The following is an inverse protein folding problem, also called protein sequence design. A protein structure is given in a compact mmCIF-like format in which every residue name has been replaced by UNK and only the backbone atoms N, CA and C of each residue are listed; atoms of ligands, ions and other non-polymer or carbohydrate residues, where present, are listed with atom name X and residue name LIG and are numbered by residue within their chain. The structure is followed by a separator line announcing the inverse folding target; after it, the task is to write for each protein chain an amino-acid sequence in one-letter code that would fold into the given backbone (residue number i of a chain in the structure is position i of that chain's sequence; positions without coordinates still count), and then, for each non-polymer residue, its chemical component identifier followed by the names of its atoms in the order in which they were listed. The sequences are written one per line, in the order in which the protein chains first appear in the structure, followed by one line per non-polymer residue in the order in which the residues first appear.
data_IF_289415263125
#
_entry.id   IF_289415263125
#
_cell.length_a   1.000
_cell.length_b   1.000
_cell.length_c   1.000
_cell.angle_alpha   90.00
_cell.angle_beta   90.00
_cell.angle_gamma   90.00
#
_symmetry.space_group_name_H-M   'P 1'
#
loop_
_entity.id
_entity.type
_entity.pdbx_description
1 polymer ?
#
# COMPACT_ATOMS: atom_id res chain seq x y z
N UNK A 1 -3.90 -25.48 28.21
CA UNK A 1 -2.64 -25.96 27.98
C UNK A 1 -1.74 -25.83 26.52
N UNK A 2 -0.94 -25.25 26.14
CA UNK A 2 -0.08 -24.97 25.14
C UNK A 2 0.03 -26.20 24.28
N UNK A 3 -0.19 -25.85 22.72
CA UNK A 3 0.01 -26.65 21.57
C UNK A 3 1.49 -26.88 21.81
N UNK A 4 2.39 -28.03 21.31
CA UNK A 4 3.60 -28.21 20.45
C UNK A 4 3.86 -27.15 19.55
N UNK A 5 5.08 -26.25 19.80
CA UNK A 5 5.41 -25.46 19.03
C UNK A 5 5.86 -26.02 17.60
N UNK A 6 6.44 -27.02 17.56
CA UNK A 6 6.81 -27.84 16.58
C UNK A 6 5.65 -28.03 15.22
N UNK A 7 4.74 -28.35 15.60
CA UNK A 7 3.37 -29.02 14.70
C UNK A 7 2.50 -28.09 14.37
N UNK A 8 2.60 -26.21 15.61
CA UNK A 8 2.13 -25.17 15.05
C UNK A 8 2.66 -24.77 13.96
N UNK A 9 4.00 -24.77 13.98
CA UNK A 9 4.93 -23.81 13.21
C UNK A 9 4.68 -25.04 11.81
N UNK A 10 4.73 -26.02 11.39
CA UNK A 10 4.61 -26.98 10.35
C UNK A 10 3.20 -26.39 10.12
N UNK A 11 2.21 -26.52 11.09
CA UNK A 11 0.59 -25.66 10.03
C UNK A 11 0.36 -24.11 10.01
N UNK A 12 1.41 -23.92 10.40
CA UNK A 12 1.57 -22.20 10.08
C UNK A 12 2.01 -21.75 8.72
N UNK A 13 2.72 -22.77 8.16
CA UNK A 13 3.23 -22.73 6.99
C UNK A 13 1.92 -22.90 5.72
N UNK A 14 1.31 -23.71 6.10
CA UNK A 14 -0.18 -23.51 5.87
C UNK A 14 -1.37 -22.38 5.75
N UNK A 15 -1.55 -21.90 4.95
CA UNK A 15 -2.36 -20.46 5.47
C UNK A 15 -3.88 -21.31 6.18
N UNK A 16 -3.73 -20.93 7.57
CA UNK A 16 -5.45 -20.90 8.09
C UNK A 16 -4.92 -21.88 9.01
N UNK A 17 -4.60 -23.56 8.10
CA UNK A 17 -4.28 -24.19 9.50
C UNK A 17 -3.31 -24.10 10.51
N UNK A 18 -2.33 -23.19 11.19
CA UNK A 18 -2.30 -23.00 11.65
C UNK A 18 -3.02 -21.98 13.24
N UNK A 19 -3.98 -21.70 12.81
CA UNK A 19 -5.19 -20.54 13.49
C UNK A 19 -5.75 -22.06 13.81
N UNK A 20 -6.45 -23.20 13.20
CA UNK A 20 -6.79 -24.13 13.54
C UNK A 20 -6.83 -25.42 14.52
N UNK A 21 -4.78 -25.24 14.33
CA UNK A 21 -4.42 -26.59 15.23
C UNK A 21 -4.24 -25.92 16.51
N UNK A 22 -4.25 -24.50 16.95
CA UNK A 22 -4.04 -23.77 18.11
C UNK A 22 -5.76 -23.67 18.67
N UNK A 23 -6.79 -23.90 17.79
CA UNK A 23 -8.34 -23.70 18.38
C UNK A 23 -8.79 -22.94 17.88
N UNK A 24 -8.41 -21.82 16.73
CA UNK A 24 -9.09 -20.96 16.25
C UNK A 24 -9.40 -20.96 14.90
N UNK A 25 -10.63 -21.87 14.86
CA UNK A 25 -11.28 -22.45 13.56
C UNK A 25 -12.26 -21.67 12.64
N UNK A 26 -12.70 -20.84 13.41
CA UNK A 26 -13.53 -19.44 12.53
C UNK A 26 -12.58 -18.90 11.74
N UNK A 27 -11.26 -18.38 12.44
CA UNK A 27 -10.16 -17.67 12.12
C UNK A 27 -9.23 -17.93 11.13
N UNK A 28 -9.04 -19.37 11.12
CA UNK A 28 -8.19 -20.37 10.36
C UNK A 28 -9.34 -20.54 9.15
N UNK A 29 -10.51 -20.79 8.92
CA UNK A 29 -11.40 -20.77 7.77
C UNK A 29 -11.70 -19.76 7.06
N UNK A 30 -11.57 -18.87 7.61
CA UNK A 30 -11.17 -17.11 6.98
C UNK A 30 -10.49 -17.19 6.29
N UNK A 31 -9.15 -17.59 6.93
CA UNK A 31 -8.06 -17.27 5.91
C UNK A 31 -7.82 -18.10 4.94
N UNK A 32 -8.05 -19.65 4.85
CA UNK A 32 -7.85 -20.43 4.35
C UNK A 32 -8.72 -20.33 2.88
N UNK A 33 -10.34 -20.01 3.86
CA UNK A 33 -11.47 -19.46 2.21
C UNK A 33 -10.45 -18.24 1.23
N UNK A 34 -10.06 -16.82 2.37
CA UNK A 34 -9.27 -16.22 1.43
C UNK A 34 -8.55 -16.61 0.48
N UNK A 35 -7.27 -17.08 1.02
CA UNK A 35 -6.55 -17.79 0.17
C UNK A 35 -7.06 -18.58 -0.99
N UNK A 36 -7.81 -19.57 -1.32
CA UNK A 36 -8.70 -20.26 -2.02
C UNK A 36 -9.33 -19.52 -2.63
N UNK A 37 -10.12 -18.56 -2.00
CA UNK A 37 -10.53 -17.55 -3.36
C UNK A 37 -10.07 -16.65 -3.85
N UNK A 38 -8.49 -15.99 -3.54
CA UNK A 38 -7.87 -15.29 -4.52
C UNK A 38 -7.36 -16.09 -5.70
N UNK A 39 -6.57 -17.85 -5.02
CA UNK A 39 -6.22 -18.70 -5.95
C UNK A 39 -7.48 -18.70 -7.30
N UNK A 40 -8.64 -18.98 -6.71
CA UNK A 40 -9.53 -19.39 -7.71
C UNK A 40 -9.90 -17.94 -8.48
N UNK A 41 -9.98 -16.74 -8.60
CA UNK A 41 -10.40 -15.90 -9.01
C UNK A 41 -8.93 -15.22 -9.92
N UNK A 42 -7.72 -15.60 -9.24
CA UNK A 42 -6.64 -15.91 -10.05
C UNK A 42 -6.41 -16.30 -10.95
N UNK A 43 -6.78 -18.08 -11.26
CA UNK A 43 -6.50 -18.88 -12.10
C UNK A 43 -7.87 -18.63 -13.33
N UNK A 44 -9.44 -18.67 -12.44
CA UNK A 44 -10.62 -18.51 -13.64
C UNK A 44 -10.50 -17.30 -14.10
N UNK A 45 -10.09 -16.28 -13.61
CA UNK A 45 -9.97 -14.99 -14.63
C UNK A 45 -8.77 -14.67 -15.59
N UNK A 46 -7.72 -15.45 -15.55
CA UNK A 46 -6.44 -15.54 -16.10
C UNK A 46 -5.45 -14.08 -16.05
N UNK A 47 -6.34 -13.65 -14.38
CA UNK A 47 -5.25 -12.81 -13.57
C UNK A 47 -4.15 -13.25 -12.72
N UNK A 48 -2.79 -12.90 -13.53
CA UNK A 48 -1.61 -12.98 -12.26
C UNK A 48 -1.45 -12.18 -11.61
N UNK A 49 -1.87 -11.20 -11.53
CA UNK A 49 -1.79 -10.16 -10.70
C UNK A 49 -2.16 -10.46 -9.15
N UNK A 50 -3.51 -11.26 -9.42
CA UNK A 50 -4.15 -11.34 -7.97
C UNK A 50 -3.21 -12.05 -7.36
N UNK A 51 -2.17 -13.09 -7.64
CA UNK A 51 -1.61 -13.68 -7.02
C UNK A 51 -0.69 -13.24 -5.66
N UNK A 52 -0.04 -12.13 -6.21
CA UNK A 52 0.80 -10.89 -5.45
C UNK A 52 0.01 -10.68 -4.40
N UNK A 53 -1.44 -11.05 -4.07
CA UNK A 53 -2.27 -11.42 -2.81
C UNK A 53 -1.92 -12.41 -1.81
N UNK A 54 -1.39 -13.48 -2.24
CA UNK A 54 -1.07 -14.79 -1.77
C UNK A 54 -0.10 -14.81 -0.65
N UNK A 55 0.95 -13.85 -1.29
CA UNK A 55 2.59 -14.09 -0.24
C UNK A 55 1.69 -13.07 0.95
N UNK A 56 0.63 -12.01 0.46
CA UNK A 56 0.69 -11.35 1.61
C UNK A 56 0.02 -11.98 2.90
N UNK A 57 -1.51 -12.86 2.40
CA UNK A 57 -2.37 -13.93 3.20
C UNK A 57 -1.89 -14.85 3.71
N UNK A 58 -0.44 -15.21 3.26
CA UNK A 58 0.12 -16.01 3.79
C UNK A 58 0.73 -15.83 4.68
N UNK A 59 1.63 -14.61 4.30
CA UNK A 59 2.51 -13.80 5.54
C UNK A 59 1.54 -13.31 7.16
N UNK A 60 0.43 -13.10 6.85
CA UNK A 60 -0.84 -12.41 7.63
C UNK A 60 -0.98 -13.90 8.35
N UNK A 61 -1.42 -14.92 7.70
CA UNK A 61 -1.60 -16.12 8.10
C UNK A 61 -0.69 -17.05 9.31
N UNK A 62 0.89 -16.60 9.06
CA UNK A 62 1.77 -17.36 9.43
C UNK A 62 2.16 -16.16 10.57
N UNK A 63 2.42 -15.38 10.76
CA UNK A 63 2.22 -14.22 11.91
C UNK A 63 1.38 -14.55 13.16
N UNK A 64 -0.03 -14.34 12.08
CA UNK A 64 -1.35 -14.00 12.99
C UNK A 64 -1.60 -16.09 13.94
N UNK A 65 -0.74 -17.10 13.00
CA UNK A 65 -0.66 -18.32 14.04
C UNK A 65 0.41 -18.27 15.15
N UNK A 66 1.17 -17.69 15.14
CA UNK A 66 2.01 -17.21 16.45
C UNK A 66 1.63 -16.42 17.52
N UNK A 67 1.03 -15.18 16.63
CA UNK A 67 0.73 -13.70 17.78
C UNK A 67 -0.43 -15.03 18.56
N UNK A 68 -1.79 -15.43 18.04
CA UNK A 68 -2.47 -16.11 19.28
C UNK A 68 -1.75 -17.23 20.02
N UNK A 69 -0.59 -18.07 19.31
CA UNK A 69 0.15 -19.00 20.33
C UNK A 69 0.55 -18.01 21.42
N UNK A 70 1.19 -17.25 21.49
CA UNK A 70 2.02 -16.35 22.09
C UNK A 70 0.43 -15.61 23.19
N UNK A 71 -0.19 -15.40 22.72
CA UNK A 71 -1.39 -14.60 23.90
C UNK A 71 -1.27 -15.32 24.85
N UNK A 72 -1.84 -14.22 25.90
CA UNK A 72 -2.26 -14.69 27.52
C UNK A 72 -3.39 -15.04 27.48
N UNK A 73 -3.69 -15.98 28.54
CA UNK A 73 -5.36 -16.13 28.72
C UNK A 73 -6.37 -15.63 29.16
N UNK A 74 -5.85 -14.38 29.64
CA UNK A 74 -7.22 -13.37 29.48
C UNK A 74 -6.86 -12.36 28.43
N UNK A 75 -6.13 -12.42 27.42
CA UNK A 75 -6.20 -11.88 26.10
C UNK A 75 -6.87 -13.15 24.99
N UNK A 76 -6.92 -14.40 25.07
CA UNK A 76 -7.85 -15.49 24.81
C UNK A 76 -9.37 -15.51 25.00
N UNK A 77 -9.20 -14.91 26.31
CA UNK A 77 -10.61 -14.97 26.94
C UNK A 77 -11.48 -13.34 26.54
N UNK A 78 -10.65 -12.36 26.22
CA UNK A 78 -10.92 -11.26 25.65
C UNK A 78 -11.48 -11.31 24.44
N UNK A 79 -10.54 -12.13 23.51
CA UNK A 79 -10.35 -12.42 22.34
C UNK A 79 -11.25 -13.93 21.72
N UNK A 80 -12.30 -14.31 21.53
CA UNK A 80 -13.04 -15.13 21.66
C UNK A 80 -12.65 -15.50 19.59
N UNK A 81 -12.63 -16.80 19.40
CA UNK A 81 -12.88 -16.99 17.91
C UNK A 81 -13.91 -16.46 17.31
N UNK A 82 -12.93 -15.43 16.26
CA UNK A 82 -13.78 -15.17 15.12
C UNK A 82 -13.75 -15.07 14.12
N UNK A 83 -14.24 -14.78 12.99
CA UNK A 83 -13.62 -15.09 11.22
C UNK A 83 -12.40 -13.18 11.32
N UNK A 84 -11.12 -13.88 10.68
CA UNK A 84 -10.11 -13.21 10.59
C UNK A 84 -10.83 -11.94 9.79
N UNK A 85 -11.19 -11.61 8.40
CA UNK A 85 -12.08 -10.90 7.98
C UNK A 85 -13.83 -11.05 8.24
N UNK A 86 -14.01 -9.83 8.95
CA UNK A 86 -15.43 -9.93 9.17
C UNK A 86 -16.16 -9.49 7.78
N UNK A 87 -16.32 -10.62 7.53
CA UNK A 87 -17.30 -10.78 5.90
C UNK A 87 -18.55 -9.93 5.84
N UNK A 88 -19.10 -10.66 7.06
CA UNK A 88 -20.39 -9.19 8.00
C UNK A 88 -20.12 -8.07 7.32
N UNK A 89 -19.40 -7.35 8.49
CA UNK A 89 -18.98 -5.82 8.18
C UNK A 89 -18.38 -5.90 6.73
N UNK A 90 -17.86 -6.35 5.95
CA UNK A 90 -17.42 -6.03 4.32
C UNK A 90 -18.72 -6.07 3.51
N UNK A 91 -19.75 -7.18 3.85
CA UNK A 91 -20.81 -7.09 2.98
C UNK A 91 -21.97 -6.50 3.45
N UNK A 92 -22.35 -5.95 4.79
CA UNK A 92 -23.20 -5.08 5.23
C UNK A 92 -22.58 -3.49 4.13
N UNK A 93 -23.91 -3.23 3.83
CA UNK A 93 -23.26 -2.40 2.84
C UNK A 93 -23.11 -0.72 3.52
N UNK A 94 -22.96 -0.45 4.77
CA UNK A 94 -22.70 0.78 4.91
C UNK A 94 -21.43 1.20 5.15
N UNK A 95 -20.23 0.49 5.24
CA UNK A 95 -18.81 1.01 5.00
C UNK A 95 -18.51 0.71 3.55
N UNK A 96 -18.88 -0.40 2.85
CA UNK A 96 -18.89 -0.38 1.54
C UNK A 96 -19.36 0.89 1.11
N UNK A 97 -20.39 1.16 1.10
CA UNK A 97 -20.80 2.46 0.81
C UNK A 97 -20.50 3.40 0.99
N UNK A 98 -19.66 3.92 2.13
CA UNK A 98 -19.15 5.24 2.67
C UNK A 98 -17.41 5.12 1.91
N UNK A 99 -17.22 4.14 1.35
CA UNK A 99 -16.04 3.68 0.02
C UNK A 99 -16.42 4.12 -1.25
N UNK A 100 -17.41 3.83 -1.28
CA UNK A 100 -18.16 4.40 -2.60
C UNK A 100 -18.26 5.85 -2.98
N UNK A 101 -19.08 6.42 -1.85
CA UNK A 101 -19.55 7.64 -1.69
C UNK A 101 -17.87 8.68 -1.80
N UNK A 102 -17.36 8.13 -1.32
CA UNK A 102 -16.16 9.29 -1.62
C UNK A 102 -14.62 8.83 -2.35
N UNK A 103 -14.48 7.51 -2.69
CA UNK A 103 -14.00 7.28 -3.94
C UNK A 103 -14.22 6.72 -5.26
N UNK A 104 -15.40 6.17 -5.18
CA UNK A 104 -15.81 5.35 -6.65
C UNK A 104 -15.65 5.62 -7.46
N UNK A 105 -15.49 7.03 -8.16
CA UNK A 105 -14.72 7.60 -9.63
C UNK A 105 -13.32 7.22 -9.72
N UNK A 106 -12.72 7.02 -8.37
CA UNK A 106 -11.32 6.23 -8.78
C UNK A 106 -11.26 4.45 -8.83
N UNK A 107 -12.34 4.18 -7.88
CA UNK A 107 -12.11 2.68 -8.31
C UNK A 107 -13.18 1.88 -9.56
N UNK A 108 -13.89 2.63 -9.94
CA UNK A 108 -14.41 2.86 -10.77
C UNK A 108 -13.59 3.09 -12.59
N UNK A 109 -12.76 3.72 -12.30
CA UNK A 109 -11.66 4.27 -13.14
C UNK A 109 -10.47 2.96 -13.71
N UNK A 110 -10.11 2.37 -12.15
CA UNK A 110 -9.61 1.26 -12.01
C UNK A 110 -10.11 0.19 -12.94
N UNK A 111 -11.12 0.13 -12.57
CA UNK A 111 -12.20 -1.68 -12.98
C UNK A 111 -12.29 -1.22 -14.32
N UNK A 112 -12.33 -0.35 -15.29
CA UNK A 112 -12.50 0.19 -16.42
C UNK A 112 -11.31 0.20 -17.20
N UNK A 113 -10.16 0.51 -16.53
CA UNK A 113 -8.41 0.63 -17.11
C UNK A 113 -8.46 -0.72 -16.89
N UNK A 114 -8.43 -1.67 -16.09
CA UNK A 114 -8.26 -3.33 -15.72
C UNK A 114 -9.05 -3.96 -16.29
N UNK A 115 -10.42 -4.00 -16.98
CA UNK A 115 -11.11 -4.68 -17.57
C UNK A 115 -10.70 -4.66 -19.41
N UNK A 116 -10.42 -3.20 -19.45
CA UNK A 116 -9.82 -2.50 -20.77
C UNK A 116 -8.42 -3.62 -21.01
N UNK A 117 -7.68 -3.43 -20.07
CA UNK A 117 -6.54 -4.40 -20.26
C UNK A 117 -6.78 -6.13 -20.44
N UNK A 118 -7.65 -6.44 -19.56
CA UNK A 118 -7.70 -7.97 -20.00
C UNK A 118 -8.77 -8.45 -21.20
N UNK A 119 -9.29 -7.24 -21.98
CA UNK A 119 -9.81 -7.47 -22.67
C UNK A 119 -8.89 -7.02 -24.37
N UNK A 120 -8.09 -6.48 -24.38
CA UNK A 120 -6.68 -5.91 -25.13
C UNK A 120 -5.82 -8.02 -24.99
N UNK A 121 -5.90 -8.21 -24.10
CA UNK A 121 -5.14 -9.69 -24.00
C UNK A 121 -6.41 -10.75 -24.49
N UNK A 122 -7.13 -10.55 -23.80
CA UNK A 122 -8.38 -12.05 -24.63
C UNK A 122 -8.83 -11.87 -25.71
N UNK A 123 -9.28 -10.66 -26.66
CA UNK A 123 -9.41 -10.53 -27.88
C UNK A 123 -8.71 -10.27 -28.98
N UNK A 124 -7.79 -8.98 -28.32
CA UNK A 124 -7.18 -7.92 -29.24
C UNK A 124 -5.83 -9.12 -29.70
N UNK A 125 -5.64 -9.71 -28.60
CA UNK A 125 -4.09 -10.79 -29.03
C UNK A 125 -4.06 -11.55 -29.51
N UNK A 126 -5.24 -12.60 -29.78
CA UNK A 126 -5.57 -13.83 -30.74
C UNK A 126 -5.87 -13.17 -32.01
N UNK A 127 -6.32 -11.82 -32.04
CA UNK A 127 -6.95 -11.38 -33.48
C UNK A 127 -4.95 -10.92 -34.35
N UNK A 128 -4.45 -10.58 -33.42
CA UNK A 128 -3.07 -10.05 -33.60
C UNK A 128 -2.11 -11.52 -34.34
N UNK A 129 -2.40 -12.27 -33.26
CA UNK A 129 -1.54 -13.29 -34.00
C UNK A 129 -2.21 -14.33 -34.96
N UNK A 130 -3.40 -14.17 -35.34
CA UNK A 130 -4.37 -15.04 -36.63
C UNK A 130 -3.97 -14.44 -37.65
N UNK A 131 -3.08 -12.42 -37.29
CA UNK A 131 -3.21 -12.11 -38.55
C UNK A 131 -1.62 -12.41 -38.69
N UNK A 132 -0.77 -12.82 -37.89
CA UNK A 132 0.87 -12.97 -38.09
C UNK A 132 1.19 -11.53 -37.91
N UNK A 133 0.83 -10.69 -37.23
CA UNK A 133 1.17 -9.26 -36.49
C UNK A 133 1.95 -9.36 -35.07
N UNK A 134 3.10 -10.72 -35.26
CA UNK A 134 3.27 -11.07 -33.72
C UNK A 134 4.31 -9.57 -33.14
N UNK A 135 4.72 -9.08 -33.61
CA UNK A 135 5.39 -7.27 -33.40
C UNK A 135 4.46 -6.90 -32.44
N UNK A 136 3.10 -6.72 -32.99
CA UNK A 136 1.96 -5.77 -32.63
C UNK A 136 1.54 -6.33 -31.42
N UNK A 137 1.29 -7.70 -31.24
CA UNK A 137 1.26 -8.76 -30.08
C UNK A 137 1.96 -8.82 -28.87
N UNK A 138 2.77 -8.78 -29.08
CA UNK A 138 4.39 -9.06 -28.39
C UNK A 138 4.44 -7.07 -28.02
N UNK A 139 3.94 -6.25 -28.45
CA UNK A 139 3.68 -5.10 -27.88
C UNK A 139 2.51 -4.75 -26.87
N UNK A 140 1.56 -5.03 -27.25
CA UNK A 140 0.42 -5.20 -26.37
C UNK A 140 0.29 -6.28 -24.93
N UNK A 141 1.45 -7.33 -25.13
CA UNK A 141 1.91 -7.88 -24.18
C UNK A 141 2.57 -7.06 -23.39
N UNK A 142 3.77 -6.34 -23.58
CA UNK A 142 4.46 -5.59 -22.64
C UNK A 142 3.81 -4.14 -21.62
N UNK A 143 2.32 -4.16 -22.46
CA UNK A 143 1.67 -2.73 -22.00
C UNK A 143 1.96 -2.43 -20.38
N UNK A 144 1.74 -3.05 -19.58
CA UNK A 144 1.64 -3.16 -17.98
C UNK A 144 3.14 -3.13 -17.58
N UNK A 145 4.29 -2.92 -17.93
CA UNK A 145 5.64 -3.42 -18.10
C UNK A 145 5.87 -1.96 -18.12
N UNK A 146 5.73 -1.66 -19.53
CA UNK A 146 5.40 -0.39 -19.95
C UNK A 146 5.15 0.59 -19.26
N UNK A 147 3.69 0.76 -19.08
CA UNK A 147 3.03 2.00 -17.81
C UNK A 147 4.06 1.80 -16.46
N UNK A 148 4.44 0.92 -16.10
CA UNK A 148 5.11 0.34 -14.55
C UNK A 148 6.38 1.78 -14.66
N UNK A 149 7.29 1.22 -15.79
CA UNK A 149 8.45 1.79 -16.29
C UNK A 149 8.23 3.48 -16.53
N UNK A 150 7.30 3.82 -17.25
CA UNK A 150 6.84 5.15 -17.48
C UNK A 150 6.54 6.04 -15.40
N UNK A 151 5.54 5.09 -15.11
CA UNK A 151 5.35 5.65 -13.85
C UNK A 151 6.68 5.98 -12.73
N UNK A 152 7.73 4.93 -13.32
CA UNK A 152 9.00 5.11 -11.99
C UNK A 152 9.94 6.08 -12.83
N UNK A 153 10.03 6.86 -14.23
CA UNK A 153 10.54 7.34 -14.70
C UNK A 153 9.74 8.76 -14.37
N UNK A 154 8.43 8.96 -14.20
CA UNK A 154 7.88 10.16 -14.03
C UNK A 154 8.16 10.46 -12.31
N UNK A 155 7.79 9.61 -11.25
CA UNK A 155 8.40 9.69 -10.29
C UNK A 155 9.97 9.85 -9.91
N UNK A 156 10.74 9.63 -10.63
CA UNK A 156 12.14 10.03 -10.57
C UNK A 156 12.28 11.35 -11.04
N UNK A 157 11.78 11.54 -12.23
CA UNK A 157 11.54 13.31 -12.72
C UNK A 157 11.51 14.38 -11.45
N UNK A 158 9.82 13.52 -11.43
CA UNK A 158 9.25 13.89 -9.69
C UNK A 158 10.23 14.64 -8.82
N UNK A 159 10.88 13.52 -8.19
CA UNK A 159 12.11 13.69 -7.44
C UNK A 159 12.98 14.46 -7.50
N UNK A 160 13.51 14.64 -8.87
CA UNK A 160 14.94 15.36 -9.30
C UNK A 160 14.03 16.72 -8.97
N UNK A 161 12.96 17.02 -9.16
CA UNK A 161 12.48 18.99 -9.25
C UNK A 161 12.44 19.10 -7.76
N UNK A 162 12.42 18.44 -6.76
CA UNK A 162 11.79 18.09 -6.06
C UNK A 162 10.42 19.17 -5.13
N UNK A 163 9.79 18.81 -4.48
CA UNK A 163 8.39 19.22 -4.27
C UNK A 163 8.66 20.81 -4.04
N UNK A 164 8.35 21.82 -4.66
CA UNK A 164 8.27 23.17 -4.18
C UNK A 164 7.54 23.39 -2.76
N UNK A 165 8.48 23.67 -2.11
CA UNK A 165 8.22 24.10 -0.70
C UNK A 165 8.28 25.74 -1.25
N UNK A 166 6.63 25.86 -0.51
CA UNK A 166 6.51 27.55 -0.30
C UNK A 166 7.56 28.14 0.99
N UNK A 167 8.17 28.43 1.01
CA UNK A 167 8.76 28.95 1.72
C UNK A 167 7.96 29.97 3.28
N UNK A 168 7.97 30.19 4.14
CA UNK A 168 7.14 30.70 4.75
C UNK A 168 7.97 32.16 4.88
N UNK A 169 7.87 32.78 4.40
CA UNK A 169 7.91 34.80 4.67
C UNK A 169 9.02 34.76 6.27
N UNK A 170 9.49 34.39 6.71
CA UNK A 170 10.28 34.88 7.72
C UNK A 170 10.36 36.36 8.30
N UNK A 171 9.51 37.27 8.61
CA UNK A 171 10.27 38.27 8.83
C UNK A 171 10.58 38.41 10.47
N UNK A 172 11.96 38.18 10.57
CA UNK A 172 12.70 38.09 11.94
C UNK A 172 13.17 39.31 11.80
N UNK A 173 12.64 40.48 12.56
CA UNK A 173 13.57 41.69 12.98
C UNK A 173 14.50 41.26 14.28
N UNK A 174 15.86 41.73 13.36
CA UNK A 174 16.87 41.77 14.42
C UNK A 174 16.53 42.80 15.90
N UNK A 175 16.95 41.99 16.87
CA UNK A 175 16.75 43.05 17.87
C UNK A 175 18.36 43.59 18.22
N UNK A 176 18.17 45.08 18.53
CA UNK A 176 19.62 46.23 18.70
C UNK A 176 19.23 45.76 20.17
N UNK A 177 20.47 45.31 20.62
CA UNK A 177 20.95 45.45 21.85
C UNK A 177 21.42 46.86 22.61
N UNK A 178 21.14 47.75 23.34
CA UNK A 178 21.43 48.80 24.08
C UNK A 178 22.40 48.49 24.78
N UNK A 179 23.86 49.11 24.69
CA UNK A 179 24.88 48.69 26.06
C UNK A 179 26.34 48.81 25.09
N UNK A 180 26.65 50.33 24.68
CA UNK A 180 28.23 50.74 24.25
C UNK A 180 28.31 52.07 24.31
N UNK A 181 28.18 52.87 25.58
CA UNK A 181 28.95 54.40 25.64
C UNK A 181 30.01 54.25 26.18
N UNK A 182 30.64 55.02 25.33
CA UNK A 182 32.15 55.69 25.19
C UNK A 182 32.09 56.62 24.29
N UNK A 183 31.77 58.19 24.41
CA UNK A 183 32.29 59.01 25.00
C UNK A 183 32.99 59.79 24.15
N UNK A 184 33.28 61.26 24.07
CA UNK A 184 33.31 62.07 23.16
C UNK A 184 34.91 62.63 22.34
N UNK A 185 34.70 63.04 21.05
CA UNK A 185 35.61 64.23 20.40
C UNK A 185 35.79 64.09 19.12
N UNK A 186 34.44 65.26 18.47
CA UNK A 186 34.78 65.70 17.43
C UNK A 186 35.75 66.38 17.40
N UNK A 187 36.57 66.56 15.73
CA UNK A 187 37.17 67.56 15.31
C UNK A 187 36.83 68.36 14.40
N UNK A 188 36.32 69.89 14.65
CA UNK A 188 36.07 70.39 13.47
C UNK A 188 37.17 70.44 11.99
N UNK A 189 36.69 71.14 11.37
CA UNK A 189 37.52 71.34 10.19
C UNK A 189 38.05 72.59 10.19
N UNK A 190 39.42 73.22 9.91
CA UNK A 190 39.87 74.33 9.74
C UNK A 190 39.40 75.59 8.83
N UNK A 191 38.88 76.72 9.19
CA UNK A 191 38.57 77.63 8.63
C UNK A 191 39.94 78.45 8.52
N UNK A 192 39.81 78.70 7.05
CA UNK A 192 40.67 79.81 6.46
C UNK A 192 40.61 80.17 5.04
N UNK A 193 39.82 81.45 4.91
CA UNK A 193 40.53 82.69 5.57
C UNK A 193 41.85 82.98 4.38
N UNK A 194 41.89 83.72 3.12
CA UNK A 194 41.63 84.30 2.59
C UNK A 194 40.80 84.90 1.09
#
# INVERSE_FOLDING_TARGET
MKKNAFFTFCFACIPGAGQMYIGYMKRGLSIMGAFAAVTMLSSMFYVGALAVFLPVIWAYSFFDTWHIRNQSEEEAQANPDDYAFHIKELADGTRFQSLFTKRHTYIGIGCVVFGAYMLLNSVVRPILNALELYWLSDFFYEVPTIAVAVLIIMLGLWLVKGPSAKEPTDTYTAFKGEGASTDDSKPEPPTLGE
#
